data_IF_792768820405
#
_entry.id   IF_792768820405
#
_cell.length_a   1.000
_cell.length_b   1.000
_cell.length_c   1.000
_cell.angle_alpha   90.00
_cell.angle_beta   90.00
_cell.angle_gamma   90.00
#
_symmetry.space_group_name_H-M   'P 1'
#
loop_
_entity.id
_entity.type
_entity.pdbx_description
1 polymer ?
#
# COMPACT_ATOMS: atom_id res chain seq x y z
N UNK A 1 2.97 -14.17 9.82
CA UNK A 1 2.62 -14.79 8.39
C UNK A 1 1.50 -14.34 7.49
N UNK A 2 1.47 -14.93 6.21
CA UNK A 2 0.48 -14.39 4.98
C UNK A 2 -0.36 -15.56 5.07
N UNK A 3 -1.68 -14.59 4.43
CA UNK A 3 -2.14 -16.17 3.97
C UNK A 3 -2.95 -15.17 2.51
N UNK A 4 -3.05 -16.37 1.53
CA UNK A 4 -3.10 -16.34 -0.11
C UNK A 4 -4.55 -16.57 -0.62
N UNK A 5 -5.16 -16.01 -0.72
CA UNK A 5 -6.72 -16.33 -0.59
C UNK A 5 -7.61 -16.36 -2.19
N UNK A 6 -7.73 -16.70 -3.04
CA UNK A 6 -8.48 -16.75 -4.25
C UNK A 6 -9.55 -16.30 -4.36
N UNK A 7 -9.99 -14.93 -4.76
CA UNK A 7 -11.33 -14.78 -4.82
C UNK A 7 -11.77 -14.56 -6.14
N UNK A 8 -13.07 -14.27 -6.87
CA UNK A 8 -13.30 -12.96 -7.91
C UNK A 8 -13.39 -12.31 -7.74
N UNK A 9 -13.19 -11.44 -8.71
CA UNK A 9 -12.96 -9.89 -9.21
C UNK A 9 -14.56 -9.48 -8.27
N UNK A 10 -15.53 -10.12 -9.20
CA UNK A 10 -16.51 -9.44 -9.14
C UNK A 10 -16.62 -10.23 -7.23
N UNK A 11 -16.64 -10.98 -7.00
CA UNK A 11 -17.19 -10.91 -5.39
C UNK A 11 -17.35 -9.94 -4.51
N UNK A 12 -18.38 -9.84 -3.73
CA UNK A 12 -19.07 -8.46 -2.75
C UNK A 12 -18.86 -8.43 -1.58
N UNK A 13 -18.80 -7.92 -0.77
CA UNK A 13 -17.99 -7.59 0.57
C UNK A 13 -18.22 -9.19 1.27
N UNK A 14 -19.78 -9.49 1.39
CA UNK A 14 -19.98 -10.17 2.07
C UNK A 14 -19.49 -11.65 1.98
N UNK A 15 -19.40 -11.81 0.33
CA UNK A 15 -18.53 -13.52 0.08
C UNK A 15 -16.73 -12.87 0.68
N UNK A 16 -16.21 -11.69 0.49
CA UNK A 16 -14.80 -11.48 1.07
C UNK A 16 -15.30 -11.75 2.72
N UNK A 17 -15.89 -10.97 3.70
CA UNK A 17 -16.11 -11.50 4.78
C UNK A 17 -15.94 -12.98 5.35
N UNK A 18 -17.18 -13.86 5.03
CA UNK A 18 -17.03 -14.89 4.83
C UNK A 18 -15.73 -16.21 4.38
N UNK A 19 -14.83 -15.47 3.81
CA UNK A 19 -13.38 -16.14 3.15
C UNK A 19 -12.63 -15.39 4.42
N UNK A 20 -12.43 -14.06 4.68
CA UNK A 20 -11.95 -13.74 6.31
C UNK A 20 -12.02 -14.21 6.71
N UNK A 21 -13.58 -14.69 7.57
CA UNK A 21 -13.86 -15.50 8.62
C UNK A 21 -13.30 -17.06 8.53
N UNK A 22 -13.57 -17.48 7.18
CA UNK A 22 -13.24 -19.07 7.38
C UNK A 22 -11.97 -19.71 7.45
N UNK A 23 -10.73 -18.39 7.19
CA UNK A 23 -9.35 -18.43 6.80
C UNK A 23 -8.74 -17.81 7.49
N UNK A 24 -9.17 -16.59 8.00
CA UNK A 24 -8.19 -15.61 9.06
C UNK A 24 -8.70 -16.17 10.39
N UNK A 25 -9.90 -15.78 10.44
CA UNK A 25 -10.43 -15.35 12.11
C UNK A 25 -10.69 -16.95 12.52
N UNK A 26 -10.63 -17.41 12.00
CA UNK A 26 -10.62 -19.50 12.02
C UNK A 26 -9.36 -19.62 12.89
N UNK A 27 -8.10 -19.50 12.25
CA UNK A 27 -6.93 -19.86 12.70
C UNK A 27 -6.05 -18.46 13.44
N UNK A 28 -6.74 -17.56 13.51
CA UNK A 28 -6.06 -16.39 14.45
C UNK A 28 -6.67 -15.44 15.12
N UNK A 29 -8.25 -16.00 15.11
CA UNK A 29 -9.27 -15.11 15.81
C UNK A 29 -9.18 -13.80 15.19
N UNK A 30 -9.77 -12.68 15.82
CA UNK A 30 -10.92 -11.41 15.84
C UNK A 30 -9.85 -10.62 15.90
N UNK A 31 -9.29 -9.66 14.64
CA UNK A 31 -8.00 -8.93 14.34
C UNK A 31 -8.25 -7.22 15.55
N UNK A 32 -7.66 -7.05 15.89
CA UNK A 32 -7.63 -5.83 16.87
C UNK A 32 -8.08 -4.44 16.23
N UNK A 33 -7.17 -4.94 14.89
CA UNK A 33 -7.37 -3.33 13.76
C UNK A 33 -7.01 -4.62 12.22
N UNK A 34 -7.90 -3.83 10.87
CA UNK A 34 -7.27 -4.21 9.57
C UNK A 34 -7.35 -2.45 9.22
N UNK A 35 -6.00 -3.16 8.31
CA UNK A 35 -5.83 -2.17 7.38
C UNK A 35 -5.99 -2.50 6.39
N UNK A 36 -6.70 -1.74 5.39
CA UNK A 36 -6.82 -2.05 3.60
C UNK A 36 -6.66 -0.91 2.79
N UNK A 37 -6.89 -1.03 1.62
CA UNK A 37 -7.05 -0.10 0.21
C UNK A 37 -8.34 0.23 0.76
N UNK A 38 -8.70 1.47 -0.16
CA UNK A 38 -9.83 1.99 -0.40
C UNK A 38 -10.66 1.72 -1.25
N UNK A 39 -10.59 -0.03 -1.74
CA UNK A 39 -11.46 -0.41 -2.68
C UNK A 39 -12.38 -0.53 -2.20
N UNK A 40 -14.19 -0.38 -2.80
CA UNK A 40 -15.69 0.49 -2.81
C UNK A 40 -16.12 -1.30 -1.58
N UNK A 41 -15.53 -2.06 -1.45
CA UNK A 41 -16.05 -3.62 -1.14
C UNK A 41 -15.54 -3.18 0.76
N UNK A 42 -14.17 -2.64 0.87
CA UNK A 42 -14.14 -2.27 2.31
C UNK A 42 -14.46 -1.25 2.73
N UNK A 43 -14.79 0.02 1.70
CA UNK A 43 -15.68 1.52 2.50
C UNK A 43 -17.15 1.30 2.34
N UNK A 44 -17.39 0.37 1.99
CA UNK A 44 -18.70 0.14 1.75
C UNK A 44 -19.38 0.00 3.45
N UNK A 45 -20.69 0.31 3.54
CA UNK A 45 -21.40 0.30 4.82
C UNK A 45 -21.61 -1.16 5.55
N UNK A 46 -21.55 -2.21 4.79
CA UNK A 46 -22.05 -3.32 5.29
C UNK A 46 -20.41 -3.91 5.83
N UNK A 47 -19.10 -3.57 5.01
CA UNK A 47 -17.62 -3.84 5.79
C UNK A 47 -17.94 -2.97 7.26
N UNK A 48 -17.84 -1.65 7.25
CA UNK A 48 -18.21 -0.99 8.33
C UNK A 48 -18.63 -1.54 9.08
N UNK A 49 -19.54 -1.92 8.92
CA UNK A 49 -20.72 -1.92 10.50
C UNK A 49 -20.78 -3.57 10.84
N UNK A 50 -20.02 -3.94 9.82
CA UNK A 50 -19.89 -5.93 10.42
C UNK A 50 -18.20 -5.58 11.29
N UNK A 51 -17.67 -4.83 10.95
CA UNK A 51 -15.88 -4.85 12.12
C UNK A 51 -15.90 -3.90 13.23
N UNK A 52 -17.28 -2.54 12.92
CA UNK A 52 -17.56 -2.40 14.26
C UNK A 52 -18.32 -2.76 15.65
N UNK A 53 -19.10 -3.75 15.18
CA UNK A 53 -19.90 -4.53 15.65
C UNK A 53 -19.26 -5.25 16.48
N UNK A 54 -18.14 -6.07 15.69
CA UNK A 54 -17.17 -6.85 16.31
C UNK A 54 -16.21 -6.34 16.75
N UNK A 55 -15.54 -4.75 17.09
CA UNK A 55 -14.90 -4.46 18.07
C UNK A 55 -13.64 -3.95 16.96
N UNK A 56 -13.31 -4.26 16.11
CA UNK A 56 -12.30 -3.88 15.23
C UNK A 56 -12.59 -2.67 14.58
N UNK A 57 -10.67 -2.19 14.40
CA UNK A 57 -10.52 -0.61 14.24
C UNK A 57 -9.99 -0.69 12.59
N UNK A 58 -11.17 -0.30 11.82
CA UNK A 58 -10.36 -0.25 10.51
C UNK A 58 -9.66 1.42 9.88
N UNK A 59 -8.96 0.77 9.60
CA UNK A 59 -7.82 1.93 9.11
C UNK A 59 -7.31 1.93 7.33
N UNK A 60 -7.76 2.66 6.63
CA UNK A 60 -7.69 2.83 5.24
C UNK A 60 -6.48 3.50 4.61
N UNK A 61 -5.67 3.11 3.67
CA UNK A 61 -4.79 3.77 3.27
C UNK A 61 -5.32 5.10 2.51
N UNK A 62 -4.55 6.29 2.66
CA UNK A 62 -4.37 7.30 2.22
C UNK A 62 -4.67 7.21 0.44
N UNK A 63 -5.61 8.22 0.24
CA UNK A 63 -5.66 8.02 -1.73
C UNK A 63 -4.01 8.73 -2.00
N UNK A 64 -3.53 7.73 -3.13
CA UNK A 64 -2.34 7.73 -3.80
C UNK A 64 -0.90 7.77 -2.91
N UNK A 65 -1.34 7.42 -2.12
CA UNK A 65 0.38 7.12 -1.17
C UNK A 65 0.18 5.85 -0.54
N UNK A 66 0.56 4.51 -1.34
CA UNK A 66 0.72 3.12 -0.75
C UNK A 66 1.84 3.43 0.06
N UNK A 67 2.24 3.97 0.95
CA UNK A 67 3.05 4.24 2.12
C UNK A 67 2.48 3.29 3.05
N UNK A 68 1.41 3.60 3.47
CA UNK A 68 0.59 3.21 4.54
C UNK A 68 0.05 1.30 4.70
N UNK A 69 0.29 1.16 3.38
CA UNK A 69 0.60 -0.29 3.05
C UNK A 69 1.68 -1.25 1.84
N UNK A 70 2.16 -0.52 2.63
CA UNK A 70 3.86 -0.87 2.38
C UNK A 70 4.44 -2.19 2.15
N UNK A 71 3.93 -2.95 3.44
CA UNK A 71 3.66 -4.14 4.00
C UNK A 71 2.96 -5.09 3.05
N UNK A 72 1.74 -4.95 2.40
CA UNK A 72 0.95 -5.79 1.86
C UNK A 72 1.66 -5.78 0.62
N UNK A 73 2.31 -4.32 -0.11
CA UNK A 73 2.24 -4.19 -1.32
C UNK A 73 4.06 -5.39 -1.93
N UNK A 74 4.74 -5.00 -0.45
CA UNK A 74 6.09 -6.30 -0.46
C UNK A 74 5.62 -7.47 -0.55
N UNK A 75 4.94 -7.82 0.15
CA UNK A 75 3.85 -9.01 0.13
C UNK A 75 3.56 -9.72 -1.38
N UNK A 76 2.57 -8.79 -1.48
CA UNK A 76 2.19 -8.91 -3.26
C UNK A 76 3.14 -9.54 -4.41
N UNK A 77 4.24 -8.35 -4.34
CA UNK A 77 5.57 -8.39 -5.04
C UNK A 77 6.35 -10.36 -5.02
N UNK A 78 6.28 -10.69 -3.48
CA UNK A 78 6.70 -11.73 -3.74
C UNK A 78 5.77 -12.54 -4.08
N UNK A 79 4.07 -12.43 -3.71
CA UNK A 79 3.35 -13.89 -4.29
C UNK A 79 3.29 -13.76 -5.56
N UNK A 80 3.79 -12.47 -6.28
CA UNK A 80 4.14 -12.21 -7.96
C UNK A 80 4.88 -13.34 -8.26
N UNK A 81 5.81 -13.38 -7.37
CA UNK A 81 7.25 -13.90 -8.32
C UNK A 81 7.45 -15.13 -8.25
N UNK A 82 6.87 -15.58 -7.32
CA UNK A 82 6.99 -17.25 -6.24
C UNK A 82 5.52 -17.61 -7.53
N UNK A 83 4.51 -17.06 -7.61
CA UNK A 83 4.00 -17.22 -8.58
C UNK A 83 4.20 -17.38 -10.57
N UNK A 84 5.23 -16.54 -10.63
CA UNK A 84 5.73 -16.29 -11.90
C UNK A 84 6.26 -17.85 -12.21
N UNK A 85 6.90 -18.01 -11.21
CA UNK A 85 8.02 -19.23 -11.12
C UNK A 85 7.07 -20.56 -11.10
N UNK A 86 6.10 -20.89 -10.46
CA UNK A 86 5.64 -21.84 -10.46
C UNK A 86 4.49 -21.93 -11.54
N UNK A 87 3.85 -21.13 -11.87
CA UNK A 87 2.40 -21.49 -13.08
C UNK A 87 3.11 -21.31 -14.50
N UNK A 88 4.67 -20.91 -15.46
CA UNK A 88 4.69 -20.08 -16.02
C UNK A 88 4.30 -20.77 -17.33
N UNK A 89 4.23 -21.87 -17.43
CA UNK A 89 3.53 -22.60 -18.61
C UNK A 89 2.18 -22.83 -18.26
N UNK A 90 1.26 -22.80 -17.75
CA UNK A 90 -0.23 -22.76 -17.04
C UNK A 90 -0.44 -21.34 -16.37
N UNK A 91 -0.51 -20.27 -16.90
CA UNK A 91 -0.84 -19.12 -15.95
C UNK A 91 -2.31 -19.25 -15.59
N UNK A 92 -3.53 -19.48 -16.58
CA UNK A 92 -4.50 -19.79 -15.48
C UNK A 92 -4.86 -20.82 -14.87
N UNK A 93 -3.75 -21.41 -14.11
CA UNK A 93 -4.27 -22.25 -13.23
C UNK A 93 -3.15 -22.08 -11.69
N UNK A 94 -3.36 -20.78 -11.77
CA UNK A 94 -2.60 -19.87 -10.35
C UNK A 94 -3.07 -20.29 -9.40
N UNK A 95 -4.75 -20.06 -8.94
CA UNK A 95 -5.30 -20.58 -7.81
C UNK A 95 -4.91 -21.98 -7.19
N UNK A 96 -4.52 -22.98 -8.35
CA UNK A 96 -4.11 -24.01 -7.63
C UNK A 96 -2.44 -24.43 -7.13
N UNK A 97 -1.68 -23.07 -7.46
CA UNK A 97 -0.39 -22.86 -6.94
C UNK A 97 -0.47 -21.71 -5.70
N UNK A 98 -1.65 -21.43 -5.32
CA UNK A 98 -1.16 -20.92 -4.30
C UNK A 98 -1.04 -21.23 -2.82
N UNK A 99 -1.56 -22.63 -2.50
CA UNK A 99 -1.22 -23.02 -1.44
C UNK A 99 0.30 -23.54 -1.16
N UNK A 100 0.65 -23.59 -2.18
CA UNK A 100 2.87 -24.31 -2.31
C UNK A 100 3.01 -22.55 -2.07
N UNK A 101 2.63 -21.62 -2.71
CA UNK A 101 3.29 -20.27 -2.46
C UNK A 101 2.94 -20.05 -1.63
N UNK A 102 1.89 -19.89 -0.19
CA UNK A 102 2.00 -19.17 0.72
C UNK A 102 2.61 -20.21 1.58
N UNK A 103 2.93 -21.22 1.67
CA UNK A 103 3.79 -21.74 1.87
C UNK A 103 5.13 -21.77 1.81
N UNK A 104 5.73 -21.53 0.74
CA UNK A 104 7.03 -21.43 0.57
C UNK A 104 7.44 -19.43 1.00
N UNK A 105 6.41 -18.52 0.95
CA UNK A 105 6.18 -17.43 1.36
C UNK A 105 6.60 -18.38 3.10
N UNK A 106 5.89 -18.38 4.01
CA UNK A 106 5.61 -18.52 5.53
C UNK A 106 6.98 -19.44 5.53
N UNK A 107 7.33 -20.16 4.52
CA UNK A 107 9.09 -20.92 5.56
C UNK A 107 10.02 -20.11 5.12
N UNK A 108 10.34 -18.98 4.05
CA UNK A 108 11.37 -18.49 3.94
C UNK A 108 11.66 -16.94 4.99
N UNK A 109 12.47 -17.34 5.80
CA UNK A 109 13.52 -16.36 6.65
C UNK A 109 12.71 -15.00 6.01
N UNK A 110 12.31 -14.09 7.01
CA UNK A 110 11.94 -12.38 6.78
C UNK A 110 13.63 -11.43 6.90
N UNK A 111 14.01 -10.98 6.20
CA UNK A 111 14.65 -10.32 6.47
C UNK A 111 14.96 -8.95 7.76
N UNK A 112 13.84 -8.84 8.07
CA UNK A 112 14.03 -8.32 9.65
C UNK A 112 14.01 -8.85 10.70
N UNK A 113 13.56 -9.98 10.71
CA UNK A 113 13.59 -11.31 12.13
C UNK A 113 14.66 -11.86 12.06
N UNK A 114 14.97 -12.49 10.59
CA UNK A 114 16.33 -13.25 10.74
C UNK A 114 15.37 -15.15 10.55
N UNK A 115 14.10 -14.93 10.96
CA UNK A 115 13.33 -16.67 11.45
C UNK A 115 11.97 -16.13 10.13
N UNK A 116 11.67 -17.35 9.72
CA UNK A 116 10.34 -17.50 9.44
C UNK A 116 9.27 -17.47 9.46
N UNK A 117 7.86 -16.72 8.97
CA UNK A 117 7.07 -16.42 9.50
C UNK A 117 6.20 -18.06 10.30
N UNK A 118 6.66 -19.33 9.94
CA UNK A 118 6.41 -20.67 10.49
C UNK A 118 6.87 -20.53 12.28
N UNK A 119 8.39 -20.54 11.41
CA UNK A 119 9.31 -20.06 13.18
C UNK A 119 8.72 -19.34 14.15
N UNK A 120 8.43 -18.18 13.69
CA UNK A 120 7.74 -17.19 14.94
C UNK A 120 6.11 -17.79 15.16
N UNK A 121 5.35 -18.57 14.43
CA UNK A 121 3.75 -18.38 15.47
C UNK A 121 4.08 -19.97 16.01
N UNK A 122 4.46 -21.22 15.56
CA UNK A 122 5.00 -22.39 15.67
C UNK A 122 5.98 -22.60 16.54
N UNK A 123 7.12 -21.88 16.61
CA UNK A 123 7.96 -21.85 17.08
C UNK A 123 8.89 -23.08 16.32
N UNK A 124 8.62 -23.61 15.39
CA UNK A 124 9.53 -25.03 14.46
C UNK A 124 9.07 -24.26 13.12
N UNK A 125 10.22 -24.84 12.18
CA UNK A 125 10.01 -25.07 10.85
C UNK A 125 9.03 -26.41 10.59
N UNK A 126 8.27 -26.25 9.69
CA UNK A 126 7.44 -26.96 9.35
C UNK A 126 8.48 -28.40 8.30
N UNK A 127 8.07 -29.51 9.01
CA UNK A 127 9.00 -30.37 7.91
C UNK A 127 8.28 -30.63 6.41
N UNK A 128 9.27 -30.00 5.41
CA UNK A 128 8.71 -30.11 3.83
C UNK A 128 8.95 -31.51 3.59
N UNK A 129 8.33 -31.99 2.84
CA UNK A 129 8.43 -33.34 1.86
C UNK A 129 9.47 -33.84 2.03
N UNK A 130 10.72 -33.72 1.22
CA UNK A 130 11.80 -33.73 1.32
C UNK A 130 12.49 -34.46 2.70
N UNK A 131 11.87 -34.22 3.46
CA UNK A 131 12.86 -34.09 4.95
C UNK A 131 12.28 -35.26 5.70
N UNK A 132 10.65 -35.87 5.15
CA UNK A 132 10.02 -37.05 5.37
C UNK A 132 11.12 -38.25 5.05
N UNK A 133 12.50 -38.34 4.43
CA UNK A 133 13.16 -39.54 4.01
C UNK A 133 13.90 -39.41 5.49
N UNK A 134 14.41 -38.52 5.93
CA UNK A 134 15.05 -38.65 7.55
C UNK A 134 14.27 -38.68 8.87
N UNK A 135 13.10 -39.06 8.83
CA UNK A 135 12.13 -39.35 9.80
C UNK A 135 12.88 -40.66 10.55
N UNK A 136 13.72 -41.60 10.36
CA UNK A 136 14.15 -42.59 10.55
C UNK A 136 15.45 -42.52 11.65
N UNK A 137 16.27 -41.23 11.90
CA UNK A 137 16.95 -40.93 12.69
C UNK A 137 16.96 -39.70 13.49
N UNK A 138 15.56 -39.27 13.76
CA UNK A 138 15.76 -38.00 15.03
C UNK A 138 15.03 -39.28 16.41
N UNK A 139 15.76 -39.23 17.10
CA UNK A 139 15.75 -39.72 18.29
C UNK A 139 14.37 -38.48 19.12
N UNK A 140 13.31 -39.39 20.05
CA UNK A 140 12.05 -37.99 20.41
C UNK A 140 12.97 -37.63 21.55
N UNK A 141 13.42 -36.54 21.18
CA UNK A 141 13.51 -35.22 22.77
C UNK A 141 12.36 -34.83 23.50
N UNK A 142 11.82 -35.90 24.11
CA UNK A 142 11.19 -35.35 25.43
C UNK A 142 11.57 -34.30 26.24
N UNK A 143 11.25 -32.97 25.29
CA UNK A 143 10.95 -31.56 26.13
C UNK A 143 9.72 -31.83 26.75
N UNK A 144 9.75 -31.19 28.65
CA UNK A 144 9.02 -31.01 29.27
C UNK A 144 8.14 -29.99 28.36
N UNK A 145 6.41 -29.95 28.71
CA UNK A 145 5.98 -28.78 28.01
C UNK A 145 5.89 -27.65 28.81
N UNK A 146 6.64 -27.32 30.08
CA UNK A 146 7.21 -25.92 30.45
C UNK A 146 8.35 -25.50 29.74
N UNK A 147 9.73 -26.53 29.43
CA UNK A 147 10.23 -26.57 28.46
C UNK A 147 10.41 -25.53 27.09
N UNK A 148 9.32 -26.22 26.67
CA UNK A 148 8.70 -25.67 25.53
C UNK A 148 7.84 -24.21 25.47
N UNK A 149 6.89 -24.46 26.26
CA UNK A 149 6.13 -23.07 26.78
C UNK A 149 7.29 -22.00 27.15
N UNK A 150 8.30 -22.05 27.84
CA UNK A 150 9.00 -20.94 27.79
C UNK A 150 9.85 -20.75 26.78
N UNK A 151 10.57 -21.60 25.67
CA UNK A 151 11.38 -21.30 24.91
C UNK A 151 10.14 -20.56 23.82
N UNK A 152 9.02 -20.94 23.47
CA UNK A 152 8.26 -20.42 22.43
C UNK A 152 7.93 -18.84 23.09
N UNK A 153 7.92 -18.53 24.32
CA UNK A 153 8.01 -17.44 25.42
C UNK A 153 9.04 -16.21 24.60
N UNK A 154 10.32 -17.00 25.01
CA UNK A 154 11.80 -16.70 24.76
C UNK A 154 11.53 -15.93 23.03
N UNK A 155 11.41 -16.88 22.46
CA UNK A 155 11.85 -16.80 21.30
C UNK A 155 10.49 -15.16 20.45
N UNK A 156 9.31 -15.47 21.03
CA UNK A 156 8.77 -14.78 20.59
C UNK A 156 8.99 -13.03 21.22
N UNK A 157 9.82 -13.29 22.27
CA UNK A 157 9.89 -11.73 22.99
C UNK A 157 11.33 -11.24 22.07
N UNK A 158 12.12 -12.01 21.47
CA UNK A 158 13.27 -11.46 20.60
C UNK A 158 13.07 -11.55 19.51
N UNK A 159 11.77 -12.29 18.83
CA UNK A 159 10.99 -11.43 17.56
C UNK A 159 10.87 -10.17 17.51
N UNK A 160 9.89 -10.18 18.37
CA UNK A 160 9.34 -8.36 19.00
C UNK A 160 10.77 -7.59 19.26
N UNK A 161 11.80 -8.01 19.69
CA UNK A 161 12.35 -7.23 20.04
C UNK A 161 13.05 -6.63 18.12
N UNK A 162 13.27 -7.75 17.69
CA UNK A 162 14.02 -7.70 16.29
C UNK A 162 13.31 -6.58 15.71
N UNK A 163 11.91 -7.17 15.62
CA UNK A 163 10.80 -6.11 14.78
C UNK A 163 10.70 -4.69 15.38
N UNK A 164 10.99 -4.64 16.55
CA UNK A 164 11.10 -3.26 16.88
C UNK A 164 11.97 -2.44 16.04
N UNK A 165 13.06 -2.77 16.82
CA UNK A 165 14.71 -2.44 16.18
C UNK A 165 14.69 -2.16 14.98
N UNK A 166 14.39 -2.93 13.87
CA UNK A 166 14.00 -2.89 12.10
C UNK A 166 13.56 -1.54 12.30
N UNK A 167 12.23 -1.76 12.61
CA UNK A 167 11.22 -0.86 12.29
C UNK A 167 11.84 0.69 12.92
N UNK A 168 12.73 0.81 13.47
CA UNK A 168 13.13 1.98 14.17
C UNK A 168 14.83 2.49 13.13
N UNK A 169 15.33 1.10 12.84
CA UNK A 169 16.36 1.41 11.27
C UNK A 169 15.61 2.11 10.54
N UNK A 170 14.71 1.10 9.89
CA UNK A 170 13.60 2.32 8.67
C UNK A 170 12.62 3.28 8.89
N UNK A 171 12.51 3.57 10.23
CA UNK A 171 11.84 5.06 10.39
C UNK A 171 13.05 6.06 10.38
N UNK A 172 14.12 5.75 11.46
CA UNK A 172 15.38 6.37 10.74
C UNK A 172 16.01 6.68 9.35
N UNK A 173 15.73 5.53 8.83
CA UNK A 173 16.55 6.02 7.42
C UNK A 173 15.42 6.35 6.71
N UNK A 174 14.20 6.34 6.63
CA UNK A 174 13.54 6.89 6.46
C UNK A 174 13.78 8.51 6.70
N UNK A 175 13.38 9.67 7.71
CA UNK A 175 13.50 10.40 8.29
C UNK A 175 14.65 11.38 7.44
N UNK A 176 15.84 10.47 7.59
CA UNK A 176 17.50 11.64 6.88
C UNK A 176 16.56 12.08 5.75
N UNK A 177 16.44 11.67 4.95
CA UNK A 177 15.61 12.47 3.89
C UNK A 177 14.28 13.07 3.91
N UNK A 178 13.42 13.20 4.87
CA UNK A 178 12.30 13.82 4.75
C UNK A 178 12.46 15.52 5.72
N UNK A 179 11.89 16.21 5.00
CA UNK A 179 12.28 17.64 5.75
C UNK A 179 10.63 17.74 6.11
N UNK A 180 10.99 18.46 7.56
CA UNK A 180 9.62 18.27 8.14
C UNK A 180 9.08 19.29 8.19
N UNK A 181 7.27 19.73 7.42
CA UNK A 181 6.73 20.18 6.75
C UNK A 181 5.44 20.03 7.68
N UNK A 182 4.97 21.20 7.90
CA UNK A 182 3.57 21.47 8.30
C UNK A 182 2.77 22.69 7.85
N UNK A 183 1.69 22.26 7.61
CA UNK A 183 0.73 24.07 7.21
C UNK A 183 -0.52 23.57 8.05
N UNK A 184 -1.16 24.76 8.33
CA UNK A 184 -2.28 25.41 9.11
C UNK A 184 -3.58 25.03 8.32
N UNK A 185 -4.63 25.29 9.13
CA UNK A 185 -5.46 25.61 8.13
C UNK A 185 -5.87 27.23 7.78
N UNK A 186 -5.94 27.13 6.40
CA UNK A 186 -5.71 28.73 6.05
C UNK A 186 -4.42 29.24 5.36
N UNK A 187 -3.63 28.26 5.10
CA UNK A 187 -2.00 28.54 4.78
C UNK A 187 -2.92 28.27 2.88
N UNK A 188 -1.52 29.33 2.62
CA UNK A 188 -1.69 29.00 0.71
C UNK A 188 -0.82 28.16 0.37
N UNK A 189 -1.27 27.25 -0.35
CA UNK A 189 -0.35 26.43 -0.91
C UNK A 189 -0.26 26.22 -2.28
N UNK A 190 0.94 25.94 -3.09
CA UNK A 190 0.88 24.99 -4.53
C UNK A 190 0.84 23.53 -4.32
N UNK A 191 -0.10 23.21 -5.40
CA UNK A 191 -0.18 21.41 -5.14
C UNK A 191 0.47 20.84 -6.43
N UNK A 192 1.02 20.04 -6.88
CA UNK A 192 1.53 18.77 -7.72
C UNK A 192 0.23 18.06 -7.66
N UNK A 193 0.44 18.57 -9.04
CA UNK A 193 -0.81 17.21 -9.44
C UNK A 193 -0.15 16.00 -10.12
N UNK A 194 -0.25 14.61 -9.99
CA UNK A 194 0.27 13.44 -10.02
C UNK A 194 -0.63 12.84 -11.50
N UNK A 195 0.19 12.11 -12.66
CA UNK A 195 -0.97 11.74 -13.47
C UNK A 195 -1.98 10.88 -12.58
N UNK A 196 -1.74 9.94 -11.78
CA UNK A 196 -2.35 9.24 -11.15
C UNK A 196 -3.94 10.19 -10.46
N UNK A 197 -3.98 10.72 -9.99
CA UNK A 197 -4.77 11.39 -9.85
C UNK A 197 -6.14 11.99 -10.38
N UNK A 198 -6.00 11.89 -11.92
CA UNK A 198 -7.14 11.85 -13.09
C UNK A 198 -8.06 10.88 -13.39
N UNK A 199 -8.97 10.92 -13.66
CA UNK A 199 -10.00 10.11 -14.42
C UNK A 199 -9.02 9.86 -15.19
N UNK A 200 -9.25 7.99 -15.02
CA UNK A 200 -8.43 7.03 -16.82
C UNK A 200 -9.05 8.20 -17.75
N UNK A 201 -7.88 8.47 -19.14
CA UNK A 201 -8.22 9.14 -20.15
C UNK A 201 -8.39 10.65 -20.25
N UNK A 202 -8.49 11.20 -18.89
CA UNK A 202 -8.51 13.05 -18.77
C UNK A 202 -7.47 13.33 -18.73
N UNK A 203 -5.93 12.66 -18.48
CA UNK A 203 -4.88 13.12 -18.15
C UNK A 203 -4.20 13.64 -19.63
N UNK A 204 -3.93 14.89 -19.84
CA UNK A 204 -2.83 15.28 -20.80
C UNK A 204 -1.48 15.49 -20.53
N UNK A 205 -0.20 15.13 -21.02
CA UNK A 205 0.79 15.60 -20.84
C UNK A 205 1.06 17.49 -21.01
N UNK A 206 0.46 17.74 -21.73
CA UNK A 206 0.85 19.55 -21.55
C UNK A 206 -0.60 20.16 -20.34
N UNK A 207 -1.19 19.35 -19.55
CA UNK A 207 -1.77 20.12 -18.14
C UNK A 207 -0.58 19.97 -17.59
N UNK A 208 -0.99 21.59 -16.59
CA UNK A 208 -0.44 21.89 -15.70
C UNK A 208 0.02 21.39 -14.50
N UNK A 209 1.14 21.11 -14.17
CA UNK A 209 1.41 19.88 -12.96
C UNK A 209 1.57 20.63 -11.61
N UNK A 210 1.35 21.80 -11.32
CA UNK A 210 1.42 22.60 -10.39
C UNK A 210 0.39 23.50 -10.77
N UNK A 211 -1.06 23.53 -9.43
CA UNK A 211 -1.76 24.79 -9.43
C UNK A 211 -2.01 25.06 -8.06
N UNK A 212 -2.58 26.07 -8.01
CA UNK A 212 -2.73 27.26 -6.98
C UNK A 212 -1.84 28.55 -7.18
N UNK A 213 -2.41 29.86 -5.99
CA UNK A 213 -2.36 28.94 -4.54
C UNK A 213 -3.77 28.53 -4.66
N UNK A 214 -3.61 27.72 -3.47
CA UNK A 214 -5.02 26.93 -2.77
C UNK A 214 -5.07 27.08 -1.34
N UNK A 215 -5.82 27.54 -0.72
CA UNK A 215 -6.37 27.43 0.48
C UNK A 215 -6.73 26.31 0.96
N UNK A 216 -5.73 25.94 2.32
CA UNK A 216 -6.45 24.61 3.23
C UNK A 216 -7.31 25.11 3.86
N UNK A 217 -8.29 24.01 3.88
CA UNK A 217 -9.60 24.22 4.68
C UNK A 217 -9.59 23.35 5.69
N UNK A 218 -8.90 22.00 5.65
CA UNK A 218 -8.74 21.15 6.59
C UNK A 218 -7.74 20.48 6.87
N UNK A 219 -7.38 20.18 8.15
CA UNK A 219 -6.45 18.91 8.49
C UNK A 219 -6.86 18.07 8.69
N UNK A 220 -6.66 16.90 8.35
CA UNK A 220 -6.85 15.53 8.96
C UNK A 220 -6.15 14.84 9.84
N UNK A 221 -4.57 14.92 9.14
CA UNK A 221 -3.45 14.26 10.11
C UNK A 221 -2.37 15.38 9.85
N UNK A 222 -0.76 14.89 10.45
CA UNK A 222 0.02 15.26 9.73
C UNK A 222 0.38 15.01 8.34
N UNK A 223 -0.30 14.18 7.49
CA UNK A 223 0.29 14.03 6.12
C UNK A 223 -0.86 14.31 4.98
N UNK A 224 -2.37 14.25 5.94
CA UNK A 224 -3.24 14.41 5.07
C UNK A 224 -4.10 16.01 5.58
N UNK A 225 -4.26 16.59 4.16
CA UNK A 225 -4.93 18.44 4.18
C UNK A 225 -5.95 17.95 3.02
N UNK A 226 -7.14 18.97 3.15
CA UNK A 226 -8.34 19.32 2.04
C UNK A 226 -7.60 20.65 1.85
N UNK A 227 -8.06 20.94 0.54
CA UNK A 227 -7.44 21.78 -0.01
C UNK A 227 -8.65 22.42 -0.70
N UNK A 228 -8.67 23.77 -1.27
CA UNK A 228 -9.70 24.54 -2.01
C UNK A 228 -9.35 24.64 -3.25
N UNK A 229 -9.72 23.21 -4.04
CA UNK A 229 -9.69 23.62 -5.00
C UNK A 229 -10.62 24.08 -6.23
N UNK A 230 -10.22 24.66 -7.43
CA UNK A 230 -11.07 25.42 -8.13
C UNK A 230 -11.77 24.68 -8.64
N UNK A 231 -12.94 25.43 -8.90
CA UNK A 231 -13.89 24.41 -9.58
C UNK A 231 -14.17 24.09 -11.15
N UNK A 232 -13.90 22.70 -11.47
CA UNK A 232 -13.94 22.11 -13.09
C UNK A 232 -12.69 21.06 -12.73
N UNK A 233 -11.67 21.17 -12.06
CA UNK A 233 -10.52 20.13 -11.88
C UNK A 233 -10.86 18.35 -12.03
N UNK A 234 -12.00 18.18 -11.04
CA UNK A 234 -12.40 16.85 -11.18
C UNK A 234 -11.23 16.46 -10.46
N UNK A 235 -11.02 16.12 -9.61
CA UNK A 235 -9.84 15.42 -8.53
C UNK A 235 -10.58 15.12 -7.03
N UNK A 236 -9.87 14.59 -6.08
CA UNK A 236 -10.16 14.62 -4.93
C UNK A 236 -9.38 15.47 -4.34
N UNK A 237 -10.09 16.64 -3.41
CA UNK A 237 -9.55 17.51 -2.55
C UNK A 237 -8.74 17.33 -1.60
N UNK A 238 -8.53 16.16 -1.44
CA UNK A 238 -7.51 15.52 0.11
C UNK A 238 -6.05 15.09 -0.80
N UNK A 239 -5.31 15.82 -0.36
CA UNK A 239 -3.39 15.63 -0.78
C UNK A 239 -2.88 15.11 0.75
N UNK A 240 -1.71 14.41 0.06
CA UNK A 240 -0.45 14.48 1.13
C UNK A 240 0.49 15.21 1.35
N UNK A 241 0.88 16.05 1.98
CA UNK A 241 1.96 16.87 2.85
C UNK A 241 3.28 17.09 1.72
N UNK A 242 3.07 15.41 1.14
CA UNK A 242 4.26 15.49 -0.23
C UNK A 242 4.30 16.30 -1.28
N UNK A 243 2.55 16.25 -1.32
CA UNK A 243 2.28 16.99 -2.81
C UNK A 243 1.97 18.35 -3.01
N UNK A 244 2.09 18.82 -1.72
CA UNK A 244 1.65 20.46 -1.72
C UNK A 244 2.97 21.52 -0.84
N UNK A 245 2.83 22.52 -1.35
CA UNK A 245 4.34 23.74 -1.35
C UNK A 245 3.90 24.75 -0.90
N UNK A 246 4.68 25.62 -0.11
CA UNK A 246 4.45 26.66 0.67
C UNK A 246 3.74 27.98 -0.42
N UNK A 247 3.04 28.43 -0.64
CA UNK A 247 3.31 29.31 -1.31
C UNK A 247 3.95 30.90 -1.43
N UNK A 248 4.76 31.54 -1.96
CA UNK A 248 5.73 32.32 -1.66
C UNK A 248 5.54 33.95 -2.59
N UNK A 249 4.85 34.81 -2.45
CA UNK A 249 4.17 35.50 -3.36
C UNK A 249 5.33 35.92 -4.27
N UNK A 250 6.59 35.84 -4.06
CA UNK A 250 8.08 36.41 -4.90
C UNK A 250 7.98 35.26 -6.04
N UNK A 251 6.96 33.94 -5.93
CA UNK A 251 7.11 33.53 -7.66
C UNK A 251 5.93 33.82 -8.15
N UNK A 252 5.08 34.97 -7.83
CA UNK A 252 4.22 35.45 -8.48
C UNK A 252 4.20 36.45 -9.62
N UNK A 253 5.58 37.14 -8.86
CA UNK A 253 6.05 38.32 -10.22
C UNK A 253 6.68 37.94 -11.20
N UNK A 254 7.41 36.89 -11.13
CA UNK A 254 7.89 36.20 -12.21
C UNK A 254 6.87 35.80 -13.07
N UNK A 255 6.42 35.28 -12.57
CA UNK A 255 5.06 34.33 -13.72
C UNK A 255 4.39 35.93 -14.00
N UNK A 256 3.92 36.67 -14.14
CA UNK A 256 3.44 38.15 -14.33
C UNK A 256 4.20 38.50 -15.50
N UNK A 257 5.28 38.38 -15.05
CA UNK A 257 6.38 38.96 -16.20
C UNK A 257 6.60 38.15 -17.70
N UNK A 258 6.20 36.67 -17.19
CA UNK A 258 6.00 35.91 -18.40
C UNK A 258 4.75 35.89 -19.27
N UNK A 259 3.53 36.87 -18.76
CA UNK A 259 2.73 36.30 -19.38
C UNK A 259 2.19 37.98 -19.69
N UNK A 260 3.03 38.31 -19.61
CA UNK A 260 2.98 40.26 -20.33
C UNK A 260 3.42 40.80 -21.61
N UNK A 261 4.07 39.69 -21.81
CA UNK A 261 4.48 39.51 -23.74
C UNK A 261 3.04 38.99 -24.13
N UNK A 262 2.39 40.10 -25.07
CA UNK A 262 1.17 39.95 -25.79
C UNK A 262 1.57 38.58 -26.68
N UNK A 263 0.68 37.58 -26.65
CA UNK A 263 0.85 36.69 -28.12
C UNK A 263 -0.24 37.28 -28.73
N UNK A 264 0.99 37.39 -29.88
CA UNK A 264 0.33 37.53 -31.14
C UNK A 264 -0.21 36.38 -31.51
N UNK A 265 -1.59 36.04 -31.83
CA UNK A 265 -2.13 35.01 -32.56
C UNK A 265 -1.22 34.91 -33.71
N UNK A 266 -0.03 34.17 -34.10
CA UNK A 266 0.11 33.52 -35.50
C UNK A 266 -1.11 32.63 -35.79
N UNK A 267 -1.67 32.98 -36.77
CA UNK A 267 -2.52 32.49 -37.77
C UNK A 267 -1.91 31.40 -38.47
N UNK A 268 -1.99 30.17 -38.07
CA UNK A 268 -1.49 28.49 -39.20
C UNK A 268 -2.38 28.46 -39.90
N UNK A 269 -3.49 28.91 -40.14
CA UNK A 269 -3.99 28.14 -41.63
C UNK A 269 -3.79 29.10 -42.78
N UNK A 270 -2.38 29.69 -43.32
CA UNK A 270 -2.00 29.74 -44.62
C UNK A 270 -0.80 29.08 -45.03
N UNK A 271 0.21 28.14 -44.68
CA UNK A 271 0.89 27.32 -44.86
C UNK A 271 0.77 25.98 -44.83
N UNK A 272 0.01 25.60 -45.76
CA UNK A 272 -0.20 23.76 -45.89
C UNK A 272 -0.30 24.14 -47.76
N UNK A 273 1.11 23.97 -48.42
CA UNK A 273 1.28 23.45 -49.50
C UNK A 273 0.69 22.22 -50.02
N UNK A 274 -0.27 22.86 -51.16
CA UNK A 274 -1.45 21.79 -51.50
C UNK A 274 -0.29 20.74 -52.54
N UNK A 275 -0.33 19.18 -51.90
CA UNK A 275 0.09 18.53 -52.29
C UNK A 275 -0.58 18.12 -53.78
N UNK A 276 0.30 18.22 -55.26
CA UNK A 276 0.18 17.63 -56.50
C UNK A 276 -0.28 16.47 -56.74
N UNK A 277 -1.77 16.46 -57.52
CA UNK A 277 -2.08 14.86 -57.92
C UNK A 277 -0.51 14.34 -59.55
N UNK A 278 0.05 13.50 -59.02
CA UNK A 278 -0.41 12.72 -59.98
C UNK A 278 0.46 11.21 -59.17
#
# INVERSE_FOLDING_TARGET
>A
MAHFIACKKTSDATHIANLFFSEIVRLHGLPVSIVSDRDTKFVGHFWRTLWKKLGTKLSFSSAYHPQTDGKTEVVNRSLGNILRTLVHQNPKQWDLALATTEFAYNDTPNRSTGMSPFQIVFGMHPRGVYELRDLGKQEARSASAEDFAEQMQKLQEEVKDKLHESSRRYKQRANLKRREKEFQVGDLVMEYLRKDRFPTRTYNKLKLKKIGPCKIKRKFSANAYEIELLEGIGISPIFNIADLYPFREAETELQKEVTGDEIQTVDWEEQVPKASQK
#
